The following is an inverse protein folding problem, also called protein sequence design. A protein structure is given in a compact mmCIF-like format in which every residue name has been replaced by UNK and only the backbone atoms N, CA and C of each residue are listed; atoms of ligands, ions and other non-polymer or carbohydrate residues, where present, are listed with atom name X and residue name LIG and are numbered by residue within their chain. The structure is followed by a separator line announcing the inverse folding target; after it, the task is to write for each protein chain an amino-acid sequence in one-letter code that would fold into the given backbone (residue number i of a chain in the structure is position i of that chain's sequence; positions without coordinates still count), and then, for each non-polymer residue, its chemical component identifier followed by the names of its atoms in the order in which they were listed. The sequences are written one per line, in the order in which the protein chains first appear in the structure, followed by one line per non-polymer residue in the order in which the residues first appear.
data_IF_237690146973
#
_entry.id   IF_237690146973
#
_cell.length_a   1.000
_cell.length_b   1.000
_cell.length_c   1.000
_cell.angle_alpha   90.00
_cell.angle_beta   90.00
_cell.angle_gamma   90.00
#
_symmetry.space_group_name_H-M   'P 1'
#
loop_
_entity.id
_entity.type
_entity.pdbx_description
1 polymer ?
#
# COMPACT_ATOMS: atom_id res chain seq x y z
N UNK A 1 -2.30 1.43 -13.98
CA UNK A 1 -2.39 2.34 -15.57
C UNK A 1 -2.73 1.21 -16.52
N UNK A 2 -1.94 0.20 -16.78
CA UNK A 2 -2.11 -0.62 -17.70
C UNK A 2 -4.49 -0.88 -18.02
N UNK A 3 -5.09 -1.83 -16.76
CA UNK A 3 -6.01 -1.59 -16.43
C UNK A 3 -6.56 -0.58 -17.41
N UNK A 4 -6.98 0.67 -16.85
CA UNK A 4 -7.25 2.04 -17.42
C UNK A 4 -7.27 2.32 -18.76
N UNK A 5 -6.03 1.65 -19.28
CA UNK A 5 -5.89 2.12 -20.34
C UNK A 5 -6.60 1.12 -21.66
N UNK A 6 -7.50 -0.13 -20.71
CA UNK A 6 -7.98 -1.00 -21.07
C UNK A 6 -9.38 -0.99 -21.26
N UNK A 7 -9.82 -0.07 -20.89
CA UNK A 7 -11.20 0.91 -20.80
C UNK A 7 -11.59 0.53 -19.13
N UNK A 8 -11.09 -0.03 -18.06
CA UNK A 8 -11.05 -0.45 -16.56
C UNK A 8 -11.47 1.26 -16.31
N UNK A 9 -12.55 1.45 -15.41
CA UNK A 9 -12.55 2.14 -14.36
C UNK A 9 -12.59 2.03 -13.04
N UNK A 10 -11.67 2.99 -12.88
CA UNK A 10 -10.91 2.80 -11.56
C UNK A 10 -11.20 3.80 -10.61
N UNK A 11 -11.69 3.88 -9.44
CA UNK A 11 -12.60 4.63 -8.47
C UNK A 11 -11.76 4.26 -7.14
N UNK A 12 -10.99 5.87 -6.32
CA UNK A 12 -10.29 5.40 -5.21
C UNK A 12 -10.61 6.15 -4.21
N UNK A 13 -10.62 6.06 -3.23
CA UNK A 13 -11.14 6.90 -1.43
C UNK A 13 -9.61 6.61 -1.02
N UNK A 14 -8.81 8.26 -0.59
CA UNK A 14 -7.91 8.18 0.48
C UNK A 14 -8.16 8.56 1.34
N UNK A 15 -7.69 8.45 2.48
CA UNK A 15 -7.54 9.00 3.89
C UNK A 15 -7.09 10.17 4.00
N UNK A 16 -7.69 11.34 3.92
CA UNK A 16 -6.89 12.88 4.20
C UNK A 16 -6.84 12.68 5.22
N UNK A 17 -5.41 12.99 5.77
CA UNK A 17 -4.62 12.91 6.99
C UNK A 17 -4.89 14.84 7.86
N UNK A 18 -4.66 14.46 8.99
CA UNK A 18 -4.91 15.41 9.79
C UNK A 18 -3.74 16.77 9.29
N UNK A 19 -2.91 16.01 9.10
CA UNK A 19 -1.70 17.12 8.70
C UNK A 19 -0.56 16.27 8.49
N UNK A 20 0.46 16.50 7.93
CA UNK A 20 1.27 15.81 7.19
C UNK A 20 2.87 15.96 8.53
N UNK A 21 2.25 16.90 9.34
CA UNK A 21 3.52 17.11 10.38
C UNK A 21 3.67 15.66 11.51
N UNK A 22 1.82 15.28 11.33
CA UNK A 22 1.24 14.46 12.39
C UNK A 22 1.63 13.09 11.65
N UNK A 23 0.92 12.91 10.81
CA UNK A 23 0.44 11.52 9.95
C UNK A 23 1.19 11.66 8.30
N UNK A 24 2.59 11.72 8.19
CA UNK A 24 3.40 12.05 6.70
C UNK A 24 2.31 10.88 5.57
N UNK A 25 1.59 10.98 5.55
CA UNK A 25 1.08 10.06 4.16
C UNK A 25 0.76 10.77 2.94
N UNK A 26 0.67 12.02 2.61
CA UNK A 26 0.38 12.85 1.85
C UNK A 26 -0.27 12.73 1.00
N UNK A 27 -1.27 11.81 1.19
CA UNK A 27 -2.63 11.47 0.14
C UNK A 27 -3.07 12.88 -0.82
N UNK A 28 -3.04 13.99 -0.78
CA UNK A 28 -2.92 15.19 -1.85
C UNK A 28 -1.73 14.13 -3.22
N UNK A 29 -0.52 13.81 -2.50
CA UNK A 29 0.33 14.01 -3.71
C UNK A 29 -0.31 12.54 -4.74
N UNK A 30 -0.25 11.37 -3.58
CA UNK A 30 -0.85 10.21 -4.31
C UNK A 30 -1.97 10.55 -5.17
N UNK A 31 -2.90 11.23 -4.60
CA UNK A 31 -4.26 11.70 -5.34
C UNK A 31 -3.94 12.21 -6.39
N UNK A 32 -2.85 13.56 -6.56
CA UNK A 32 -2.42 13.50 -7.85
C UNK A 32 -1.67 12.66 -9.04
N UNK A 33 -0.41 11.93 -8.09
CA UNK A 33 -0.19 10.77 -8.94
C UNK A 33 -0.65 9.67 -9.58
N UNK A 34 -2.01 9.67 -9.16
CA UNK A 34 -3.05 8.62 -9.46
C UNK A 34 -4.08 8.97 -10.93
N UNK A 35 -4.34 10.28 -10.35
CA UNK A 35 -5.39 10.98 -11.94
C UNK A 35 -4.37 11.19 -13.01
N UNK A 36 -2.98 11.55 -12.79
CA UNK A 36 -1.79 11.52 -13.40
C UNK A 36 -1.68 10.18 -14.47
N UNK A 37 -1.97 8.89 -14.01
CA UNK A 37 -1.73 7.93 -14.94
C UNK A 37 -2.85 7.83 -15.86
N UNK A 38 -3.84 7.75 -15.85
CA UNK A 38 -5.04 7.76 -16.88
C UNK A 38 -6.67 8.40 -16.22
N UNK A 39 -7.06 9.08 -16.93
CA UNK A 39 -8.29 9.97 -17.06
C UNK A 39 -9.27 8.74 -16.48
N UNK A 40 -9.29 7.51 -16.60
CA UNK A 40 -10.57 6.30 -15.65
C UNK A 40 -10.06 5.70 -14.62
N UNK A 41 -8.94 6.68 -14.23
CA UNK A 41 -8.72 6.99 -12.43
C UNK A 41 -9.14 8.12 -12.11
N UNK A 42 -10.28 7.88 -10.81
CA UNK A 42 -10.94 9.25 -10.13
C UNK A 42 -10.29 9.04 -8.70
N UNK A 43 -9.95 9.97 -7.76
CA UNK A 43 -9.53 9.48 -6.72
C UNK A 43 -10.38 11.27 -6.14
N UNK A 44 -11.23 10.43 -4.83
CA UNK A 44 -11.53 11.20 -3.89
C UNK A 44 -10.64 11.34 -2.20
N UNK A 45 -10.47 12.12 -1.69
CA UNK A 45 -10.26 12.24 -0.54
C UNK A 45 -10.97 12.54 0.49
N UNK A 46 -11.20 11.30 2.01
CA UNK A 46 -12.16 11.47 3.07
C UNK A 46 -12.14 13.01 3.41
N UNK A 47 -13.24 13.45 3.98
CA UNK A 47 -13.00 14.79 4.68
C UNK A 47 -11.97 14.85 5.63
N UNK A 48 -11.08 15.97 5.73
CA UNK A 48 -10.82 16.03 7.26
C UNK A 48 -11.24 15.70 8.36
N UNK A 49 -10.82 15.33 9.50
CA UNK A 49 -11.25 15.21 11.08
C UNK A 49 -11.50 16.76 11.27
N UNK A 50 -11.10 17.76 11.33
CA UNK A 50 -10.92 19.08 10.94
C UNK A 50 -12.20 19.57 11.27
N UNK A 51 -12.60 18.96 10.09
CA UNK A 51 -13.89 19.63 9.33
C UNK A 51 -15.34 18.88 9.68
N UNK A 52 -14.71 17.97 10.29
CA UNK A 52 -16.29 16.74 10.24
C UNK A 52 -15.88 17.21 11.93
N UNK A 53 -15.58 17.26 12.73
CA UNK A 53 -15.33 17.23 14.23
C UNK A 53 -15.34 16.19 14.92
N UNK A 54 -15.17 15.37 13.91
CA UNK A 54 -15.14 13.57 14.81
C UNK A 54 -13.15 13.23 14.64
N UNK A 55 -13.09 13.80 15.95
CA UNK A 55 -11.71 13.36 16.40
C UNK A 55 -10.69 12.05 16.76
N UNK A 56 -11.67 11.33 17.13
CA UNK A 56 -11.85 9.58 17.64
C UNK A 56 -12.15 8.75 16.85
N UNK A 57 -12.97 9.39 15.69
CA UNK A 57 -13.13 7.82 14.88
C UNK A 57 -12.58 8.21 13.42
N UNK A 58 -12.14 6.95 12.72
CA UNK A 58 -11.59 7.15 11.16
C UNK A 58 -12.09 5.87 10.12
N UNK A 59 -12.36 6.03 9.57
CA UNK A 59 -12.47 4.86 8.88
C UNK A 59 -11.22 4.31 8.07
N UNK A 60 -10.88 3.15 8.79
CA UNK A 60 -9.50 2.76 8.68
C UNK A 60 -9.23 1.14 8.11
N UNK A 61 -10.39 0.99 7.27
CA UNK A 61 -10.53 -0.04 6.24
C UNK A 61 -9.52 -0.05 4.90
N UNK A 62 -9.57 -0.98 4.62
CA UNK A 62 -8.67 -1.07 3.44
C UNK A 62 -9.15 -2.23 2.88
N UNK A 63 -9.63 -1.65 1.46
CA UNK A 63 -10.93 -2.42 0.71
C UNK A 63 -10.46 -2.34 -0.57
N UNK A 64 -10.40 -3.64 -1.50
CA UNK A 64 -10.67 -3.39 -2.83
C UNK A 64 -11.72 -4.16 -3.40
N UNK A 65 -12.51 -3.70 -4.54
CA UNK A 65 -13.44 -4.24 -4.69
C UNK A 65 -13.32 -4.27 -6.54
N UNK A 66 -13.33 -5.77 -7.26
CA UNK A 66 -13.50 -5.96 -8.14
C UNK A 66 -14.70 -6.34 -9.26
N UNK A 67 -15.20 -5.46 -10.02
CA UNK A 67 -16.67 -5.74 -10.36
C UNK A 67 -17.59 -6.50 -9.54
N UNK A 68 -17.59 -6.07 -8.98
CA UNK A 68 -18.81 -6.51 -7.96
C UNK A 68 -18.58 -7.79 -7.31
N UNK A 69 -17.49 -8.81 -7.88
CA UNK A 69 -17.82 -10.06 -7.69
C UNK A 69 -16.94 -10.88 -7.08
N UNK A 70 -15.46 -9.79 -6.36
CA UNK A 70 -14.37 -10.32 -5.53
C UNK A 70 -13.87 -9.09 -4.62
N UNK A 71 -14.04 -9.32 -3.62
CA UNK A 71 -13.27 -8.40 -2.98
C UNK A 71 -12.20 -8.52 -2.01
N UNK A 72 -11.36 -7.62 -1.66
CA UNK A 72 -10.69 -8.40 -1.33
C UNK A 72 -10.06 -6.81 0.36
N UNK A 73 -10.35 -7.62 1.54
CA UNK A 73 -9.94 -7.00 2.92
C UNK A 73 -9.36 -7.22 3.68
N UNK A 74 -8.35 -6.42 4.51
CA UNK A 74 -7.92 -6.50 5.75
C UNK A 74 -6.68 -5.48 6.08
N UNK A 75 -5.94 -5.51 6.68
CA UNK A 75 -4.93 -4.62 7.43
C UNK A 75 -3.81 -3.87 6.47
N UNK A 76 -3.81 -4.62 5.10
CA UNK A 76 -3.19 -3.63 4.09
C UNK A 76 -3.11 -2.66 3.91
N UNK A 77 -2.16 -1.88 4.30
CA UNK A 77 -1.96 -0.68 3.45
C UNK A 77 -1.20 -0.61 2.21
N UNK A 78 -1.85 -0.17 0.94
CA UNK A 78 -1.04 0.08 -0.26
C UNK A 78 0.44 1.13 -0.02
N UNK A 79 1.00 1.07 1.09
CA UNK A 79 2.38 1.60 0.85
C UNK A 79 3.59 0.89 1.58
N UNK A 80 4.58 1.41 1.29
CA UNK A 80 6.09 0.72 1.61
C UNK A 80 6.14 0.46 3.09
N UNK A 81 6.62 -0.81 3.06
CA UNK A 81 6.84 -1.29 5.00
C UNK A 81 6.06 -1.99 4.74
N UNK A 82 4.83 -2.90 3.83
CA UNK A 82 4.19 -3.27 4.62
C UNK A 82 3.63 -5.04 3.57
N UNK A 83 4.62 -5.79 2.89
CA UNK A 83 4.88 -7.09 2.12
C UNK A 83 5.69 -7.74 3.42
N UNK A 84 5.09 -8.23 3.70
CA UNK A 84 5.27 -10.12 4.34
C UNK A 84 5.16 -11.08 3.63
N UNK A 85 5.58 -12.29 4.43
CA UNK A 85 6.31 -13.76 3.48
C UNK A 85 5.94 -14.63 5.05
N UNK A 86 5.13 -15.46 5.13
CA UNK A 86 4.86 -16.54 6.04
C UNK A 86 5.66 -17.00 6.77
N UNK A 87 6.94 -16.34 6.57
CA UNK A 87 7.98 -16.39 7.45
C UNK A 87 8.72 -15.67 8.42
N UNK A 88 8.24 -14.61 7.70
CA UNK A 88 7.94 -13.21 8.68
C UNK A 88 9.57 -13.04 8.70
N UNK A 89 10.61 -12.81 7.75
CA UNK A 89 11.86 -12.42 8.20
C UNK A 89 11.95 -10.70 8.27
N UNK A 90 12.82 -10.94 9.07
CA UNK A 90 13.44 -8.87 9.84
C UNK A 90 14.66 -8.67 8.94
N UNK A 91 15.41 -9.59 8.09
CA UNK A 91 16.70 -9.34 8.03
C UNK A 91 16.63 -9.77 6.05
N UNK A 92 17.56 -9.25 5.14
CA UNK A 92 17.80 -9.41 4.05
C UNK A 92 18.57 -10.07 3.89
N UNK A 93 18.71 -11.25 3.80
CA UNK A 93 19.52 -12.34 4.16
C UNK A 93 20.42 -11.79 2.44
N UNK A 94 20.08 -11.88 1.58
CA UNK A 94 20.14 -11.23 -0.07
C UNK A 94 21.70 -10.45 0.53
N UNK A 95 21.08 -9.40 1.35
CA UNK A 95 22.64 -8.65 1.47
C UNK A 95 23.43 -8.99 2.17
N UNK A 96 23.32 -10.16 3.04
CA UNK A 96 24.25 -10.86 3.56
C UNK A 96 25.06 -11.76 3.11
N UNK A 97 25.24 -12.09 2.26
CA UNK A 97 25.68 -13.27 1.45
C UNK A 97 24.66 -14.17 0.48
N UNK A 98 25.62 -15.08 -0.47
CA UNK A 98 24.60 -16.18 -1.15
C UNK A 98 23.16 -16.32 -0.31
N UNK A 99 22.29 -16.08 -0.51
CA UNK A 99 21.03 -16.87 0.11
C UNK A 99 20.94 -18.14 0.06
N UNK A 100 20.84 -18.48 1.40
CA UNK A 100 20.00 -19.66 2.10
C UNK A 100 18.35 -20.27 1.29
N UNK A 101 18.22 -19.04 1.13
CA UNK A 101 16.68 -18.81 0.31
C UNK A 101 16.63 -19.53 -0.71
N UNK A 102 16.30 -20.99 -1.12
CA UNK A 102 16.36 -21.84 -2.06
C UNK A 102 14.55 -21.79 -2.57
N UNK A 103 13.45 -21.11 -1.79
CA UNK A 103 12.45 -21.00 -2.55
C UNK A 103 12.28 -19.80 -3.22
N UNK A 104 12.08 -19.84 -4.93
CA UNK A 104 11.70 -18.89 -5.41
C UNK A 104 10.72 -17.93 -5.36
N UNK A 105 9.56 -18.43 -5.02
CA UNK A 105 8.25 -17.50 -4.72
C UNK A 105 8.12 -17.11 -3.08
N UNK A 106 9.29 -17.20 -2.51
CA UNK A 106 9.83 -15.72 -1.81
C UNK A 106 10.40 -14.67 -2.00
N UNK A 107 11.02 -14.77 -3.51
CA UNK A 107 11.84 -13.75 -3.84
C UNK A 107 10.73 -13.14 -4.59
N UNK A 108 11.09 -11.70 -4.14
CA UNK A 108 10.52 -10.85 -5.11
C UNK A 108 10.71 -10.23 -6.51
N UNK A 109 9.85 -9.84 -7.07
CA UNK A 109 10.79 -9.73 -8.35
C UNK A 109 11.81 -9.06 -8.74
N UNK A 110 12.47 -9.60 -9.52
CA UNK A 110 14.37 -9.02 -9.26
C UNK A 110 13.76 -8.05 -10.56
N UNK A 111 14.41 -6.89 -10.10
CA UNK A 111 14.49 -5.90 -11.13
C UNK A 111 15.73 -6.14 -11.72
N UNK A 112 16.03 -5.96 -13.35
CA UNK A 112 16.57 -6.54 -14.44
C UNK A 112 17.98 -5.86 -13.75
N UNK A 113 18.77 -7.07 -13.16
CA UNK A 113 19.86 -6.76 -13.25
C UNK A 113 20.64 -6.93 -11.11
N UNK A 114 19.63 -6.54 -10.97
CA UNK A 114 19.52 -6.47 -8.82
C UNK A 114 20.27 -8.18 -8.71
N UNK A 115 20.61 -8.32 -7.25
CA UNK A 115 19.89 -9.10 -6.90
C UNK A 115 18.89 -9.28 -6.03
N UNK A 116 18.02 -10.79 -6.02
CA UNK A 116 17.04 -11.27 -6.05
C UNK A 116 17.00 -10.85 -4.11
N UNK A 117 16.01 -9.02 -3.82
CA UNK A 117 15.97 -9.24 -2.48
C UNK A 117 14.49 -9.39 -2.11
N UNK A 118 14.34 -9.69 -1.06
CA UNK A 118 12.81 -10.17 -0.30
C UNK A 118 12.08 -8.90 -0.59
N UNK A 119 12.69 -7.28 -0.01
CA UNK A 119 11.79 -6.32 0.18
C UNK A 119 12.92 -5.46 -0.96
N UNK A 120 12.29 -4.84 -1.70
CA UNK A 120 12.94 -4.28 -3.36
C UNK A 120 13.02 -2.92 -2.84
N UNK A 121 13.77 -2.50 -2.51
CA UNK A 121 14.39 -0.80 -2.74
C UNK A 121 13.36 -0.20 -0.78
N UNK A 122 12.86 0.63 -1.19
CA UNK A 122 11.87 1.64 -0.13
C UNK A 122 11.22 0.15 1.08
N UNK A 123 10.51 -0.71 0.02
CA UNK A 123 10.30 -1.58 0.96
C UNK A 123 10.99 -2.16 2.53
N UNK A 124 12.07 -2.22 1.70
CA UNK A 124 12.74 -2.73 3.53
C UNK A 124 12.97 -0.74 4.00
N UNK A 125 12.02 -1.20 4.88
CA UNK A 125 12.04 0.12 5.86
C UNK A 125 11.81 0.06 7.35
N UNK A 126 12.38 1.18 8.40
CA UNK A 126 11.90 1.09 9.26
C UNK A 126 11.60 2.11 9.48
N UNK A 127 10.21 2.86 10.10
CA UNK A 127 9.28 3.93 10.40
C UNK A 127 9.66 4.58 11.88
N UNK A 128 10.48 3.76 12.30
CA UNK A 128 11.20 4.73 13.80
C UNK A 128 12.64 5.21 13.40
N UNK A 129 13.17 4.93 12.10
CA UNK A 129 14.55 4.95 11.90
C UNK A 129 14.58 6.20 10.88
N UNK A 130 13.68 6.05 9.71
CA UNK A 130 13.68 6.69 8.64
C UNK A 130 12.65 7.35 8.51
N UNK A 131 12.42 9.03 8.22
CA UNK A 131 11.49 9.64 7.33
C UNK A 131 11.47 9.17 5.97
N UNK A 132 10.13 9.27 5.34
CA UNK A 132 10.36 8.70 3.81
C UNK A 132 10.29 10.04 3.01
N UNK A 133 11.65 10.90 2.57
CA UNK A 133 12.06 11.85 2.16
C UNK A 133 11.81 11.93 0.70
N UNK A 134 12.28 10.40 0.25
CA UNK A 134 11.92 10.27 -1.36
C UNK A 134 11.44 9.54 -2.06
N UNK A 135 10.30 10.01 -2.37
CA UNK A 135 8.82 9.33 -2.69
C UNK A 135 9.10 8.80 -4.16
N UNK A 136 10.03 9.64 -5.39
CA UNK A 136 10.19 9.84 -6.35
C UNK A 136 11.13 8.12 -7.08
N UNK A 137 11.82 7.83 -5.93
CA UNK A 137 12.85 6.94 -5.91
C UNK A 137 12.43 5.55 -4.99
N UNK A 138 11.71 5.03 -5.82
CA UNK A 138 11.41 3.47 -4.46
C UNK A 138 12.10 2.61 -4.65
N UNK A 139 13.18 2.80 -5.49
CA UNK A 139 13.71 1.14 -5.63
C UNK A 139 14.67 1.76 -5.44
N UNK A 140 15.14 2.80 -4.21
CA UNK A 140 16.11 3.36 -3.62
C UNK A 140 15.90 2.80 -2.09
N UNK A 141 16.83 2.22 -1.64
CA UNK A 141 17.07 1.77 -0.11
C UNK A 141 17.52 3.19 0.66
N UNK A 142 16.39 2.88 2.05
CA UNK A 142 16.31 3.84 2.51
C UNK A 142 17.76 3.88 3.84
N UNK A 143 17.99 2.11 4.29
CA UNK A 143 18.44 2.01 4.98
C UNK A 143 19.53 1.22 4.82
N UNK A 144 20.60 0.84 5.43
CA UNK A 144 21.62 -0.27 5.43
C UNK A 144 20.70 -1.12 5.74
N UNK A 145 20.69 -2.57 4.72
CA UNK A 145 20.26 -3.58 5.22
C UNK A 145 21.05 -4.83 6.11
N UNK A 146 22.26 -4.10 6.05
CA UNK A 146 23.60 -4.94 6.95
C UNK A 146 23.53 -4.78 8.24
N UNK A 147 22.98 -3.79 8.76
CA UNK A 147 23.08 -3.10 9.79
C UNK A 147 21.96 -2.82 10.81
N UNK A 148 21.03 -2.56 9.83
CA UNK A 148 19.50 -1.97 10.12
C UNK A 148 18.33 -3.15 9.66
N UNK A 149 17.63 -3.83 10.48
CA UNK A 149 16.85 -4.98 10.55
C UNK A 149 15.31 -4.25 10.02
N UNK A 150 14.54 -4.80 8.94
CA UNK A 150 13.50 -4.48 8.25
C UNK A 150 12.19 -4.09 9.86
N UNK A 151 11.58 -3.45 10.23
CA UNK A 151 10.27 -3.28 11.17
C UNK A 151 9.42 -4.18 11.02
N UNK A 152 9.11 -4.94 11.93
CA UNK A 152 8.45 -6.13 11.83
C UNK A 152 7.09 -5.64 11.31
N UNK A 153 6.06 -6.52 10.18
CA UNK A 153 5.08 -6.26 9.83
C UNK A 153 3.92 -7.42 9.88
N UNK A 154 2.56 -7.25 9.99
CA UNK A 154 2.21 -8.53 9.64
C UNK A 154 0.58 -8.23 10.35
N UNK A 155 0.02 -8.79 8.63
CA UNK A 155 -1.58 -7.70 8.42
C UNK A 155 -2.14 -9.57 8.16
N UNK A 156 -3.48 -9.14 8.09
CA UNK A 156 -4.31 -10.33 7.98
C UNK A 156 -5.14 -9.63 6.85
N UNK A 157 -5.20 -10.70 5.69
CA UNK A 157 -6.61 -10.62 4.61
C UNK A 157 -7.54 -11.57 4.13
N UNK A 158 -8.47 -11.07 3.89
CA UNK A 158 -9.49 -11.97 3.02
C UNK A 158 -9.50 -11.51 1.76
N UNK A 159 -9.92 -12.98 1.00
CA UNK A 159 -10.50 -13.21 -0.24
C UNK A 159 -12.14 -13.02 0.19
N UNK A 160 -12.87 -12.28 -0.77
CA UNK A 160 -14.60 -12.44 -0.51
C UNK A 160 -15.23 -12.59 -1.90
N UNK A 161 -16.25 -13.15 -2.15
CA UNK A 161 -16.48 -13.89 -3.49
C UNK A 161 -17.94 -13.85 -3.18
N UNK A 162 -18.79 -13.30 -4.53
CA UNK A 162 -20.26 -13.34 -4.53
C UNK A 162 -21.05 -12.64 -3.90
N UNK A 163 -22.41 -12.38 -3.12
CA UNK A 163 -22.68 -11.53 -2.42
C UNK A 163 -22.48 -11.05 -1.52
N UNK A 164 -21.21 -11.16 -0.68
CA UNK A 164 -20.75 -10.22 0.23
C UNK A 164 -19.54 -9.28 -0.34
N UNK A 165 -19.23 -10.02 -1.60
CA UNK A 165 -18.97 -8.53 -2.32
C UNK A 165 -19.23 -7.48 -3.25
N UNK A 166 -20.40 -7.71 -3.16
CA UNK A 166 -21.40 -7.05 -3.97
C UNK A 166 -22.16 -6.10 -2.55
N UNK A 167 -22.12 -6.65 -1.43
CA UNK A 167 -22.67 -5.83 0.02
C UNK A 167 -21.46 -4.70 0.19
N UNK A 168 -20.03 -4.78 0.49
CA UNK A 168 -18.71 -3.73 0.63
C UNK A 168 -18.86 -3.32 -0.70
N UNK A 169 -19.40 -3.70 -2.08
CA UNK A 169 -19.03 -2.78 -3.02
C UNK A 169 -19.96 -1.66 -2.89
N UNK A 170 -21.20 -1.80 -2.04
CA UNK A 170 -22.70 -0.88 -1.75
C UNK A 170 -21.97 -0.06 -0.50
N UNK A 171 -21.28 -0.60 0.09
CA UNK A 171 -20.59 0.42 1.12
C UNK A 171 -19.56 1.35 0.46
N UNK A 172 -18.62 0.83 -0.26
CA UNK A 172 -17.80 1.86 -1.03
C UNK A 172 -18.83 2.83 -2.03
N UNK A 173 -19.61 2.71 -2.77
CA UNK A 173 -20.45 3.60 -3.61
C UNK A 173 -20.82 4.69 -2.69
N UNK A 174 -21.64 4.15 -0.95
CA UNK A 174 -22.33 4.77 -0.28
C UNK A 174 -21.22 5.66 0.26
N UNK A 175 -19.80 5.65 0.54
CA UNK A 175 -19.08 6.09 0.82
C UNK A 175 -18.69 7.37 0.01
N UNK A 176 -18.24 7.14 -1.31
CA UNK A 176 -18.41 7.51 -2.51
C UNK A 176 -19.09 8.57 -2.85
N UNK A 177 -20.07 8.50 -2.11
CA UNK A 177 -21.59 9.40 -2.50
C UNK A 177 -21.31 10.49 -1.57
N UNK A 178 -21.16 9.90 -0.21
CA UNK A 178 -20.80 11.19 1.02
C UNK A 178 -20.34 12.14 0.53
N UNK A 179 -18.97 11.73 -0.32
CA UNK A 179 -17.64 12.72 -0.22
C UNK A 179 -17.98 13.86 -1.28
#
# INVERSE_FOLDING_TARGET
QKKASEGVLVYVILNNEVSNQFTPTDSAYAKSRLMELHPNIVVQRSPSHLKTGTFYWAHHEKLCVVDQMVAFMGGFDLCFGRYDTPSHPLVDDAAMGPSTTTDPSLLGPALDGAEAHIWPGQDYANERKVEWQILTKPEMDLLPRDKVPRMPWHDVGVQILGQPARDLCRHFCQRWNML
#
